data_IF_611396710191
#
_entry.id   IF_611396710191
#
_cell.length_a   1.000
_cell.length_b   1.000
_cell.length_c   1.000
_cell.angle_alpha   90.00
_cell.angle_beta   90.00
_cell.angle_gamma   90.00
#
_symmetry.space_group_name_H-M   'P 1'
#
loop_
_entity.id
_entity.type
_entity.pdbx_description
1 polymer ?
#
# COMPACT_ATOMS: atom_id res chain seq x y z
N UNK A 1 57.51 15.20 33.15
CA UNK A 1 57.79 14.49 32.03
C UNK A 1 56.02 15.00 31.23
N UNK A 2 55.71 16.36 30.74
CA UNK A 2 55.74 16.85 29.48
C UNK A 2 55.42 16.18 28.47
N UNK A 3 54.15 16.67 27.84
CA UNK A 3 54.08 16.70 26.48
C UNK A 3 52.61 16.92 26.03
N UNK A 4 52.26 18.12 26.48
CA UNK A 4 52.29 19.26 25.42
C UNK A 4 51.38 18.48 23.68
N UNK A 5 50.16 19.17 23.04
CA UNK A 5 49.87 19.46 22.04
C UNK A 5 48.84 19.89 22.12
N UNK A 6 48.74 21.77 21.40
CA UNK A 6 47.82 22.30 21.49
C UNK A 6 47.77 22.28 19.53
N UNK A 7 46.34 22.19 19.37
CA UNK A 7 46.08 22.82 17.84
C UNK A 7 44.94 23.51 18.28
N UNK A 8 45.78 25.05 17.54
CA UNK A 8 44.93 26.42 17.45
C UNK A 8 44.41 25.99 15.65
N UNK A 9 43.41 26.59 15.48
CA UNK A 9 42.14 26.94 14.28
C UNK A 9 41.78 28.31 14.44
N UNK A 10 42.39 29.43 13.58
CA UNK A 10 42.54 30.61 13.21
C UNK A 10 40.64 30.85 12.39
N UNK A 11 40.38 31.61 13.30
CA UNK A 11 38.96 32.91 12.87
C UNK A 11 39.78 33.59 11.40
N UNK A 12 38.18 33.81 10.90
CA UNK A 12 38.33 34.52 9.68
C UNK A 12 37.17 35.15 9.83
N UNK A 13 37.55 36.68 10.20
CA UNK A 13 36.84 37.36 9.67
C UNK A 13 36.63 37.79 8.45
N UNK A 14 35.52 38.26 8.02
CA UNK A 14 35.26 39.63 7.32
C UNK A 14 34.06 39.85 5.95
N UNK A 15 32.80 40.60 6.17
CA UNK A 15 32.14 41.50 5.11
C UNK A 15 31.57 41.68 5.86
N UNK A 16 31.21 43.11 6.56
CA UNK A 16 30.13 43.88 6.82
C UNK A 16 29.81 44.94 5.52
N UNK A 17 28.96 44.61 5.01
CA UNK A 17 28.22 45.61 3.81
C UNK A 17 27.18 46.23 4.63
N UNK A 18 27.08 47.49 4.94
CA UNK A 18 27.04 48.69 5.58
C UNK A 18 25.40 49.22 4.31
N UNK A 19 24.07 48.62 4.50
CA UNK A 19 23.10 49.18 3.54
C UNK A 19 22.04 50.16 4.25
N UNK A 20 22.14 51.40 3.22
CA UNK A 20 21.60 52.63 3.74
C UNK A 20 20.19 52.57 4.25
N UNK A 21 19.17 52.65 5.36
CA UNK A 21 17.90 53.00 6.08
C UNK A 21 17.59 53.93 4.80
N UNK A 22 16.30 53.51 4.14
CA UNK A 22 15.55 54.63 3.00
C UNK A 22 13.92 54.47 4.23
N UNK A 23 13.81 55.38 5.21
CA UNK A 23 12.51 55.57 5.97
C UNK A 23 11.56 55.74 4.78
N UNK A 24 10.25 55.06 4.51
CA UNK A 24 9.12 55.55 3.84
C UNK A 24 7.98 55.77 4.66
N UNK A 25 7.45 56.54 5.64
CA UNK A 25 5.91 56.32 6.14
C UNK A 25 5.25 56.66 5.31
N UNK A 26 3.96 55.79 5.42
CA UNK A 26 2.60 56.58 5.01
C UNK A 26 1.61 56.70 6.36
N UNK A 27 1.37 57.37 6.14
CA UNK A 27 -0.03 58.17 7.20
C UNK A 27 -0.98 57.29 6.48
N UNK A 28 -2.31 56.53 7.52
CA UNK A 28 -3.09 56.12 7.65
C UNK A 28 -4.22 56.60 8.52
N UNK A 29 -5.13 57.32 8.52
CA UNK A 29 -6.52 57.33 9.31
C UNK A 29 -7.40 56.32 9.71
N UNK A 30 -7.79 56.82 10.82
CA UNK A 30 -8.56 55.86 11.38
C UNK A 30 -10.25 55.76 10.55
N UNK A 31 -10.65 54.79 10.23
CA UNK A 31 -12.35 54.25 9.70
C UNK A 31 -12.77 54.10 10.75
N UNK A 32 -13.57 54.47 11.03
CA UNK A 32 -14.69 54.18 12.17
C UNK A 32 -16.08 52.89 11.62
N UNK A 33 -16.15 52.04 11.94
CA UNK A 33 -17.41 51.17 11.67
C UNK A 33 -18.30 50.60 12.85
N UNK A 34 -19.37 51.21 12.71
CA UNK A 34 -19.99 50.54 13.82
C UNK A 34 -20.51 49.53 14.19
N UNK A 35 -20.86 48.51 14.91
CA UNK A 35 -21.19 47.43 15.99
C UNK A 35 -22.85 47.52 15.84
N UNK A 36 -22.93 46.38 14.63
CA UNK A 36 -24.12 46.11 15.32
C UNK A 36 -24.66 44.83 15.96
N UNK A 37 -25.29 45.16 16.55
CA UNK A 37 -26.23 44.29 17.92
C UNK A 37 -27.25 43.35 16.68
N UNK A 38 -27.13 41.97 16.88
CA UNK A 38 -27.87 41.16 16.85
C UNK A 38 -28.09 39.69 17.66
N UNK A 39 -29.22 40.12 18.77
CA UNK A 39 -29.59 39.20 19.40
C UNK A 39 -30.67 38.27 18.80
N UNK A 40 -30.36 37.07 18.72
CA UNK A 40 -31.40 36.46 18.86
C UNK A 40 -31.88 35.52 19.40
N UNK A 41 -33.41 34.97 20.12
CA UNK A 41 -33.60 34.25 21.39
C UNK A 41 -33.12 32.67 21.37
N UNK A 42 -33.27 32.36 22.50
CA UNK A 42 -33.85 31.05 22.91
C UNK A 42 -35.36 30.69 22.88
N UNK A 43 -35.04 29.62 21.81
CA UNK A 43 -36.48 28.64 22.38
C UNK A 43 -35.61 27.39 22.40
N UNK A 44 -36.41 27.30 24.21
CA UNK A 44 -36.79 25.90 24.37
C UNK A 44 -37.39 25.20 23.55
N UNK A 45 -37.59 24.19 23.39
CA UNK A 45 -38.39 22.43 22.90
C UNK A 45 -38.05 21.72 23.65
N UNK A 46 -38.90 21.56 24.14
CA UNK A 46 -39.98 19.45 24.24
C UNK A 46 -38.82 18.38 24.54
N UNK A 47 -38.51 17.56 25.83
CA UNK A 47 -38.56 16.37 26.02
C UNK A 47 -39.50 15.21 25.10
N UNK A 48 -39.42 14.52 24.47
CA UNK A 48 -39.90 13.24 23.86
C UNK A 48 -39.50 12.25 25.15
N UNK A 49 -40.83 11.45 24.85
CA UNK A 49 -40.18 9.93 26.41
C UNK A 49 -39.57 9.28 25.07
N UNK A 50 -38.78 8.39 26.03
CA UNK A 50 -38.10 6.92 25.42
C UNK A 50 -39.15 5.94 25.74
N UNK A 51 -39.23 5.22 24.89
CA UNK A 51 -40.20 4.11 24.54
C UNK A 51 -39.01 2.59 24.91
N UNK A 52 -39.81 1.89 25.74
CA UNK A 52 -38.85 0.78 25.96
C UNK A 52 -38.32 -0.61 24.84
N UNK A 53 -37.49 -0.99 24.54
CA UNK A 53 -36.99 -1.75 23.35
C UNK A 53 -37.08 -3.27 24.24
N UNK A 54 -37.72 -4.20 23.43
CA UNK A 54 -37.95 -5.55 23.79
C UNK A 54 -36.97 -6.31 23.14
N UNK A 55 -36.75 -7.64 23.85
CA UNK A 55 -35.55 -8.56 23.44
C UNK A 55 -35.92 -9.23 22.22
N UNK A 56 -34.66 -9.35 21.29
CA UNK A 56 -34.93 -9.38 19.93
C UNK A 56 -34.89 -11.24 20.28
N UNK A 57 -35.82 -11.85 19.91
CA UNK A 57 -35.70 -13.40 19.63
C UNK A 57 -34.38 -13.88 18.74
N UNK A 58 -33.80 -14.97 19.25
CA UNK A 58 -32.79 -15.59 18.61
C UNK A 58 -33.24 -16.29 17.48
N UNK A 59 -33.26 -15.88 16.33
CA UNK A 59 -33.99 -17.20 15.29
C UNK A 59 -32.42 -17.91 14.72
N UNK A 60 -32.10 -19.16 15.39
CA UNK A 60 -31.37 -20.15 14.87
C UNK A 60 -31.63 -20.73 13.49
N UNK A 61 -30.96 -20.26 12.52
CA UNK A 61 -30.95 -20.84 10.90
C UNK A 61 -30.31 -22.05 11.01
N UNK A 62 -30.53 -23.04 10.55
CA UNK A 62 -29.68 -24.45 10.58
C UNK A 62 -29.92 -24.18 8.94
N UNK A 63 -27.98 -23.70 8.34
CA UNK A 63 -27.69 -23.76 6.96
C UNK A 63 -27.89 -25.42 6.67
N UNK A 64 -28.66 -25.23 5.37
CA UNK A 64 -28.31 -26.90 4.40
C UNK A 64 -27.20 -26.84 3.56
N UNK A 65 -26.86 -27.58 4.21
CA UNK A 65 -24.77 -27.09 2.83
C UNK A 65 -25.28 -28.39 2.21
N UNK A 66 -25.24 -27.17 1.06
CA UNK A 66 -25.83 -28.46 -0.71
C UNK A 66 -24.48 -28.85 -1.10
N UNK A 67 -23.75 -30.23 -1.36
CA UNK A 67 -22.81 -30.64 -1.28
C UNK A 67 -22.92 -30.98 -3.10
N UNK A 68 -21.32 -30.46 -3.63
CA UNK A 68 -21.82 -30.58 -5.38
C UNK A 68 -20.84 -31.71 -5.47
N UNK A 69 -20.53 -32.34 -6.45
CA UNK A 69 -20.13 -33.39 -6.81
C UNK A 69 -19.53 -33.39 -8.49
N UNK A 70 -18.23 -33.83 -9.00
CA UNK A 70 -17.25 -34.26 -9.87
C UNK A 70 -16.40 -35.05 -9.74
N UNK A 71 -16.37 -35.52 -10.90
CA UNK A 71 -16.09 -36.77 -11.39
C UNK A 71 -14.68 -36.16 -12.69
N UNK A 72 -13.66 -37.00 -12.54
CA UNK A 72 -12.41 -36.72 -13.13
C UNK A 72 -11.80 -38.34 -13.72
N UNK A 73 -11.81 -38.16 -14.75
CA UNK A 73 -10.82 -39.17 -15.26
C UNK A 73 -9.65 -39.20 -15.58
N UNK A 74 -8.54 -39.92 -15.84
CA UNK A 74 -7.24 -39.80 -15.36
C UNK A 74 -6.82 -41.43 -16.81
N UNK A 75 -6.06 -41.29 -17.62
CA UNK A 75 -5.90 -42.38 -18.44
C UNK A 75 -3.93 -42.32 -18.68
N UNK A 76 -3.41 -43.08 -17.80
CA UNK A 76 -2.23 -42.81 -18.01
C UNK A 76 -1.50 -44.33 -18.47
N UNK A 77 -1.05 -43.83 -20.32
CA UNK A 77 0.02 -44.70 -20.85
C UNK A 77 1.08 -44.87 -21.11
N UNK A 78 2.09 -45.49 -22.31
CA UNK A 78 3.48 -45.13 -22.14
C UNK A 78 3.59 -43.74 -22.97
N UNK A 79 2.84 -43.17 -23.10
CA UNK A 79 3.34 -41.70 -23.58
C UNK A 79 3.20 -41.05 -22.68
N UNK A 80 2.07 -41.37 -21.74
CA UNK A 80 2.49 -39.74 -20.77
C UNK A 80 3.63 -39.47 -20.21
N UNK A 81 3.81 -38.46 -19.88
CA UNK A 81 4.55 -37.20 -19.42
C UNK A 81 5.19 -38.17 -18.14
N UNK A 82 6.17 -37.98 -17.53
CA UNK A 82 7.08 -38.74 -16.86
C UNK A 82 7.74 -37.65 -15.51
N UNK A 83 8.06 -37.83 -14.25
CA UNK A 83 8.40 -36.97 -13.39
C UNK A 83 9.34 -37.81 -11.98
N UNK A 84 9.69 -37.43 -11.66
CA UNK A 84 10.65 -38.01 -10.38
C UNK A 84 9.51 -37.68 -8.87
N UNK A 85 8.97 -38.50 -8.40
CA UNK A 85 8.02 -38.83 -7.49
C UNK A 85 8.65 -38.33 -6.39
N UNK A 86 7.87 -37.49 -5.21
CA UNK A 86 8.94 -37.04 -4.27
C UNK A 86 8.81 -38.26 -2.89
N UNK A 87 8.65 -39.07 -2.81
CA UNK A 87 9.09 -40.40 -2.28
C UNK A 87 9.61 -41.93 -3.47
N UNK A 88 9.68 -41.06 -5.19
CA UNK A 88 10.36 -42.19 -5.59
C UNK A 88 12.02 -42.44 -5.45
N UNK A 89 12.57 -43.76 -5.61
CA UNK A 89 13.74 -44.03 -5.40
C UNK A 89 14.25 -43.58 -6.57
N UNK A 90 14.63 -42.61 -7.41
CA UNK A 90 15.51 -42.30 -8.25
C UNK A 90 14.78 -42.45 -9.66
N UNK A 91 13.65 -43.23 -9.67
CA UNK A 91 13.01 -43.32 -11.03
C UNK A 91 12.01 -42.54 -11.21
N UNK A 92 11.49 -42.45 -12.91
CA UNK A 92 10.71 -41.45 -13.76
C UNK A 92 8.87 -42.36 -13.31
N UNK A 93 8.09 -41.26 -12.97
CA UNK A 93 6.83 -42.45 -12.66
C UNK A 93 5.85 -41.45 -14.15
N UNK A 94 4.99 -42.25 -14.68
CA UNK A 94 3.85 -41.28 -15.31
C UNK A 94 2.69 -40.80 -14.79
N UNK A 95 2.76 -39.44 -15.25
CA UNK A 95 1.62 -38.72 -14.11
C UNK A 95 0.64 -37.96 -15.74
N UNK A 96 -0.56 -37.60 -15.01
CA UNK A 96 -1.83 -37.02 -15.79
C UNK A 96 -1.98 -35.87 -14.97
N UNK A 97 -2.75 -34.92 -15.68
CA UNK A 97 -2.69 -33.10 -14.28
C UNK A 97 -4.37 -32.89 -15.24
N UNK A 98 -4.70 -32.77 -13.75
CA UNK A 98 -6.51 -32.02 -14.29
C UNK A 98 -5.91 -30.97 -13.19
N UNK A 99 -6.62 -29.19 -14.06
CA UNK A 99 -6.52 -28.05 -13.54
C UNK A 99 -8.22 -28.34 -12.78
N UNK A 100 -8.52 -27.97 -11.39
CA UNK A 100 -9.70 -27.91 -10.85
C UNK A 100 -10.22 -26.49 -10.10
N UNK A 101 -11.36 -25.57 -10.24
CA UNK A 101 -11.27 -24.61 -10.05
C UNK A 101 -12.60 -24.76 -9.16
N UNK A 102 -12.20 -23.70 -7.73
CA UNK A 102 -13.55 -24.39 -7.02
C UNK A 102 -14.05 -23.01 -6.51
N UNK A 103 -15.48 -22.80 -6.13
CA UNK A 103 -16.24 -22.05 -6.49
C UNK A 103 -16.50 -21.09 -4.56
N UNK A 104 -16.37 -21.83 -3.87
CA UNK A 104 -16.58 -21.80 -2.05
C UNK A 104 -15.17 -22.50 -1.42
N UNK A 105 -15.11 -21.81 -0.47
CA UNK A 105 -14.12 -22.52 0.94
C UNK A 105 -14.69 -23.78 1.37
N UNK A 106 -13.74 -24.93 2.25
CA UNK A 106 -14.19 -25.36 2.56
C UNK A 106 -13.52 -26.94 2.65
N UNK A 107 -14.26 -27.69 3.24
CA UNK A 107 -13.90 -29.46 3.30
C UNK A 107 -13.96 -29.94 1.49
N UNK A 108 -12.84 -30.16 1.08
CA UNK A 108 -13.60 -31.37 0.00
C UNK A 108 -12.85 -32.65 0.00
N UNK A 109 -13.62 -34.02 -0.24
CA UNK A 109 -13.05 -35.33 -0.08
C UNK A 109 -13.23 -35.71 -1.70
N UNK A 110 -11.56 -36.62 -1.62
CA UNK A 110 -11.70 -37.08 -2.87
C UNK A 110 -11.51 -38.52 -2.68
N UNK A 111 -12.23 -38.87 -3.55
CA UNK A 111 -12.50 -40.74 -3.40
C UNK A 111 -12.27 -41.73 -4.78
N UNK A 112 -11.28 -42.02 -5.18
CA UNK A 112 -10.47 -42.87 -6.29
C UNK A 112 -11.71 -44.05 -6.26
N UNK A 113 -11.45 -44.33 -7.45
CA UNK A 113 -11.95 -45.88 -8.28
C UNK A 113 -10.68 -45.95 -9.41
N UNK A 114 -9.56 -47.29 -8.99
CA UNK A 114 -8.75 -47.23 -10.23
C UNK A 114 -8.33 -48.73 -10.22
N UNK A 115 -7.38 -49.53 -11.35
CA UNK A 115 -7.63 -50.35 -11.96
C UNK A 115 -5.91 -51.04 -11.23
N UNK A 116 -4.98 -49.90 -10.86
CA UNK A 116 -3.30 -49.79 -10.25
C UNK A 116 -3.62 -48.87 -8.69
N UNK A 117 -2.35 -49.04 -8.31
CA UNK A 117 -2.10 -48.47 -7.07
C UNK A 117 -1.52 -47.00 -7.98
N UNK A 118 -2.09 -46.02 -7.07
CA UNK A 118 -1.66 -44.51 -7.55
C UNK A 118 -0.86 -43.74 -6.84
N UNK A 119 -0.71 -42.19 -7.09
CA UNK A 119 -0.50 -41.59 -6.14
C UNK A 119 -1.43 -40.56 -6.32
N UNK A 120 -2.28 -39.68 -5.89
CA UNK A 120 -2.81 -38.34 -6.09
C UNK A 120 -2.75 -37.04 -4.98
N UNK A 121 -1.70 -36.44 -6.36
CA UNK A 121 -1.54 -35.46 -5.28
C UNK A 121 -2.19 -33.87 -5.55
N UNK A 122 -2.41 -33.20 -4.73
CA UNK A 122 -2.99 -31.47 -5.14
C UNK A 122 -1.98 -30.59 -5.01
N UNK A 123 -1.98 -29.57 -5.85
CA UNK A 123 -1.01 -28.47 -6.13
C UNK A 123 -2.09 -27.32 -5.57
N UNK A 124 -1.63 -25.89 -5.23
CA UNK A 124 -1.70 -24.95 -5.14
C UNK A 124 -1.75 -24.20 -6.15
N UNK A 125 -2.75 -23.63 -7.30
CA UNK A 125 -2.14 -22.54 -7.96
C UNK A 125 -1.46 -23.36 -9.38
N UNK A 126 -0.37 -24.07 -9.23
CA UNK A 126 0.79 -24.70 -10.47
C UNK A 126 1.48 -26.12 -10.07
N UNK A 127 1.93 -26.67 -11.18
CA UNK A 127 2.73 -27.89 -10.93
C UNK A 127 3.85 -27.84 -11.35
N UNK A 128 5.33 -28.08 -10.45
CA UNK A 128 6.64 -28.38 -11.13
C UNK A 128 6.91 -30.18 -11.65
N UNK A 129 7.20 -30.80 -12.43
CA UNK A 129 7.70 -32.11 -12.70
C UNK A 129 9.06 -32.32 -11.94
N UNK A 130 9.61 -31.08 -12.31
CA UNK A 130 11.10 -30.69 -11.43
C UNK A 130 11.46 -30.24 -10.00
N UNK A 131 10.33 -29.89 -9.50
CA UNK A 131 10.27 -29.16 -8.18
C UNK A 131 8.79 -30.02 -6.90
N UNK A 132 8.46 -31.27 -7.42
CA UNK A 132 6.90 -31.50 -6.90
C UNK A 132 6.58 -31.23 -5.42
N UNK A 133 7.34 -30.83 -4.81
CA UNK A 133 7.02 -30.32 -3.38
C UNK A 133 6.54 -29.10 -3.75
N UNK A 134 6.54 -27.94 -4.45
CA UNK A 134 6.66 -27.06 -4.47
C UNK A 134 4.59 -26.49 -5.17
N UNK A 135 4.19 -25.69 -4.13
CA UNK A 135 2.83 -25.84 -3.71
C UNK A 135 2.02 -26.71 -3.35
N UNK A 136 2.53 -27.82 -3.19
CA UNK A 136 1.51 -29.27 -2.32
C UNK A 136 1.48 -28.66 -1.42
N UNK A 137 -0.36 -29.36 -1.67
CA UNK A 137 -1.62 -28.41 -0.17
C UNK A 137 -1.62 -30.13 0.36
N UNK A 138 -1.95 -31.23 -0.14
CA UNK A 138 -2.62 -32.88 0.44
C UNK A 138 -1.87 -33.47 -0.65
N UNK A 139 -1.53 -35.07 -0.09
CA UNK A 139 -1.27 -35.75 -1.28
C UNK A 139 -2.00 -37.44 -0.34
N UNK A 140 -2.44 -38.16 -1.14
CA UNK A 140 -2.85 -39.33 -0.52
C UNK A 140 -2.72 -40.55 -1.56
N UNK A 141 -2.08 -41.36 -0.70
CA UNK A 141 -1.72 -42.56 -0.94
C UNK A 141 -2.12 -43.98 -0.52
N UNK A 142 -2.33 -45.49 -0.99
CA UNK A 142 -2.80 -46.53 -0.27
C UNK A 142 -2.62 -47.53 -1.85
N UNK A 143 -2.82 -49.05 -1.69
CA UNK A 143 -2.47 -50.12 -2.68
C UNK A 143 -4.18 -50.04 -3.49
N UNK A 144 -3.75 -50.93 -4.37
CA UNK A 144 -4.76 -50.82 -5.40
C UNK A 144 -6.19 -51.29 -5.01
N UNK A 145 -7.35 -51.25 -5.96
CA UNK A 145 -8.91 -51.51 -5.58
C UNK A 145 -9.60 -50.17 -5.67
N UNK A 146 -10.89 -50.12 -5.83
CA UNK A 146 -11.85 -49.24 -5.17
C UNK A 146 -11.94 -48.55 -4.00
N UNK A 147 -11.84 -47.61 -3.74
CA UNK A 147 -12.03 -46.57 -2.61
C UNK A 147 -10.13 -45.78 -1.97
N UNK A 148 -9.62 -46.53 -2.91
CA UNK A 148 -7.90 -46.27 -2.84
C UNK A 148 -7.51 -45.07 -2.39
N UNK A 149 -8.45 -43.73 -2.47
CA UNK A 149 -7.41 -42.69 -1.79
C UNK A 149 -9.25 -41.98 -1.51
N UNK A 150 -9.41 -42.66 -0.07
CA UNK A 150 -10.41 -41.68 0.50
C UNK A 150 -9.53 -40.02 1.75
N UNK A 151 -9.45 -39.15 1.44
CA UNK A 151 -9.06 -37.94 1.94
C UNK A 151 -9.86 -36.94 1.91
N UNK A 152 -9.60 -35.62 2.98
CA UNK A 152 -10.44 -34.87 2.98
C UNK A 152 -9.70 -33.68 3.59
N UNK A 153 -9.41 -32.34 2.90
CA UNK A 153 -8.38 -31.42 2.41
C UNK A 153 -9.44 -30.14 2.52
N UNK A 154 -9.12 -28.81 3.61
CA UNK A 154 -10.20 -27.60 3.32
C UNK A 154 -9.39 -26.86 2.33
N UNK A 155 -9.98 -26.70 1.66
CA UNK A 155 -9.54 -25.50 0.44
C UNK A 155 -9.79 -24.07 0.71
N UNK A 156 -8.62 -23.27 1.00
CA UNK A 156 -9.27 -21.77 1.01
C UNK A 156 -9.63 -21.44 -0.59
N UNK A 157 -10.92 -20.74 -0.15
CA UNK A 157 -11.31 -19.66 -1.17
C UNK A 157 -10.95 -18.29 -1.14
N UNK A 158 -10.01 -17.63 -2.23
CA UNK A 158 -9.92 -16.10 -1.79
C UNK A 158 -10.79 -15.27 -2.31
N UNK A 159 -11.96 -14.41 -1.50
CA UNK A 159 -12.92 -13.56 -1.74
C UNK A 159 -12.31 -12.31 -1.92
N UNK A 160 -10.99 -12.38 -1.48
CA UNK A 160 -10.65 -10.66 -1.20
C UNK A 160 -9.96 -10.12 -3.05
N UNK A 161 -9.45 -10.92 -3.56
CA UNK A 161 -9.63 -10.97 -5.27
C UNK A 161 -10.52 -10.55 -5.68
N UNK A 162 -11.80 -10.98 -5.86
CA UNK A 162 -13.24 -10.49 -5.41
C UNK A 162 -13.24 -9.53 -5.74
N UNK A 163 -13.41 -8.11 -4.43
CA UNK A 163 -13.42 -7.05 -4.05
C UNK A 163 -12.98 -6.21 -4.74
N UNK A 164 -11.67 -6.16 -5.90
CA UNK A 164 -11.14 -5.41 -6.42
C UNK A 164 -11.15 -5.60 -7.60
N UNK A 165 -11.22 -6.54 -8.08
CA UNK A 165 -11.94 -6.73 -9.91
C UNK A 165 -13.81 -7.05 -9.83
N UNK A 166 -14.34 -5.47 -10.02
CA UNK A 166 -15.43 -4.91 -10.65
C UNK A 166 -15.60 -5.70 -11.78
N UNK A 167 -15.67 -7.30 -12.07
CA UNK A 167 -16.35 -7.89 -13.42
C UNK A 167 -15.58 -9.50 -13.37
N UNK A 168 -14.44 -9.56 -12.81
CA UNK A 168 -14.07 -11.08 -13.29
C UNK A 168 -14.21 -12.13 -11.84
N UNK A 169 -15.00 -13.14 -12.10
CA UNK A 169 -15.44 -14.23 -10.65
C UNK A 169 -13.64 -14.39 -10.37
N UNK A 170 -13.71 -13.89 -8.89
CA UNK A 170 -12.27 -14.98 -8.09
C UNK A 170 -12.61 -16.23 -8.21
N UNK A 171 -11.88 -17.03 -8.57
CA UNK A 171 -11.50 -18.35 -8.62
C UNK A 171 -10.16 -19.18 -8.49
N UNK A 172 -10.38 -19.71 -6.71
CA UNK A 172 -8.91 -20.59 -6.85
C UNK A 172 -8.68 -21.54 -7.41
N UNK A 173 -7.50 -21.69 -7.89
CA UNK A 173 -6.93 -23.07 -8.72
C UNK A 173 -6.49 -23.59 -7.98
N UNK A 174 -6.08 -25.35 -8.61
CA UNK A 174 -5.35 -26.34 -7.96
C UNK A 174 -5.12 -27.11 -9.23
N UNK A 175 -4.36 -27.92 -8.76
CA UNK A 175 -4.07 -28.92 -9.89
C UNK A 175 -3.71 -30.21 -9.01
N UNK A 176 -4.36 -31.23 -9.51
CA UNK A 176 -4.92 -32.51 -9.47
C UNK A 176 -3.72 -33.35 -10.12
N UNK A 177 -2.81 -33.93 -9.82
CA UNK A 177 -1.94 -34.92 -10.42
C UNK A 177 -1.86 -36.38 -9.61
N UNK A 178 -2.16 -36.95 -10.83
CA UNK A 178 -2.24 -38.45 -10.66
C UNK A 178 -1.03 -39.17 -11.13
N UNK A 179 -0.30 -40.25 -9.96
CA UNK A 179 0.65 -40.71 -10.37
C UNK A 179 0.60 -42.27 -10.26
N UNK A 180 1.69 -43.32 -11.04
CA UNK A 180 1.76 -44.11 -11.05
C UNK A 180 2.44 -44.77 -9.34
N UNK A 181 2.20 -45.65 -8.58
CA UNK A 181 2.92 -46.30 -7.28
C UNK A 181 4.21 -46.69 -8.16
N UNK A 182 4.15 -47.43 -9.28
CA UNK A 182 5.39 -48.42 -9.80
C UNK A 182 5.40 -48.03 -11.03
N UNK A 183 7.13 -47.40 -11.79
CA UNK A 183 7.37 -47.82 -12.59
C UNK A 183 6.45 -48.25 -13.84
N UNK A 184 6.63 -47.47 -14.84
CA UNK A 184 6.35 -48.63 -16.37
C UNK A 184 4.61 -48.70 -16.12
N UNK A 185 4.18 -48.62 -15.09
CA UNK A 185 2.44 -49.01 -15.06
C UNK A 185 1.38 -48.21 -15.83
N UNK A 186 0.63 -48.51 -16.33
CA UNK A 186 -0.45 -48.19 -17.47
C UNK A 186 -2.13 -48.53 -16.75
N UNK A 187 -2.88 -47.83 -17.25
CA UNK A 187 -4.27 -47.69 -16.63
C UNK A 187 -4.86 -46.37 -16.79
N UNK A 188 -6.46 -46.75 -15.95
CA UNK A 188 -7.29 -46.19 -16.13
C UNK A 188 -7.73 -46.07 -14.25
N UNK A 189 -7.90 -44.39 -13.98
CA UNK A 189 -8.35 -43.63 -12.43
C UNK A 189 -9.23 -42.95 -12.89
N UNK A 190 -10.64 -42.99 -12.30
CA UNK A 190 -11.34 -42.27 -11.69
C UNK A 190 -11.32 -41.54 -10.22
N UNK A 191 -11.51 -40.46 -10.12
CA UNK A 191 -11.79 -39.62 -9.12
C UNK A 191 -12.72 -38.50 -9.18
N UNK A 192 -13.09 -39.30 -7.71
CA UNK A 192 -14.76 -38.54 -7.46
C UNK A 192 -14.31 -37.46 -6.42
N UNK A 193 -14.64 -36.17 -6.58
CA UNK A 193 -14.42 -34.90 -5.70
C UNK A 193 -15.40 -34.11 -5.43
N UNK A 194 -16.10 -33.99 -4.29
CA UNK A 194 -17.54 -33.61 -3.58
C UNK A 194 -16.69 -32.58 -2.47
N UNK A 195 -17.68 -31.32 -1.99
CA UNK A 195 -17.52 -30.11 -1.45
C UNK A 195 -18.96 -29.22 -2.02
N UNK A 196 -18.27 -28.12 -0.86
CA UNK A 196 -19.26 -26.95 -0.63
C UNK A 196 -19.17 -26.02 -1.65
N UNK A 197 -18.52 -26.53 -2.79
CA UNK A 197 -18.82 -25.11 -3.56
C UNK A 197 -19.33 -25.93 -5.13
N UNK A 198 -18.86 -25.18 -6.23
CA UNK A 198 -18.74 -25.79 -7.67
C UNK A 198 -17.50 -25.94 -8.31
N UNK A 199 -17.40 -26.97 -8.76
CA UNK A 199 -16.33 -27.74 -9.30
C UNK A 199 -15.99 -27.78 -10.67
N UNK A 200 -15.14 -26.80 -11.07
CA UNK A 200 -14.99 -26.64 -13.06
C UNK A 200 -13.69 -27.39 -13.18
N UNK A 201 -13.92 -28.18 -13.56
CA UNK A 201 -12.50 -29.10 -14.69
C UNK A 201 -12.12 -28.42 -15.45
N UNK A 202 -10.74 -28.04 -16.11
CA UNK A 202 -10.41 -28.00 -17.08
C UNK A 202 -8.83 -28.44 -17.76
N UNK A 203 -8.52 -28.38 -18.64
CA UNK A 203 -7.28 -29.34 -19.11
C UNK A 203 -6.37 -27.45 -18.70
N UNK A 204 -5.16 -28.04 -18.09
CA UNK A 204 -4.17 -27.43 -17.42
C UNK A 204 -3.21 -26.55 -18.54
N UNK A 205 -3.63 -25.01 -18.98
CA UNK A 205 -2.79 -24.41 -19.52
C UNK A 205 -1.41 -24.86 -19.28
N UNK A 206 -0.55 -24.94 -20.42
CA UNK A 206 0.85 -25.27 -20.87
C UNK A 206 1.59 -24.35 -20.28
N UNK A 207 1.71 -23.14 -19.47
CA UNK A 207 2.45 -22.31 -19.00
C UNK A 207 2.01 -22.43 -17.55
N UNK A 208 0.81 -23.03 -17.28
CA UNK A 208 0.89 -23.69 -15.63
C UNK A 208 1.91 -24.94 -15.22
N UNK A 209 2.93 -25.77 -16.70
CA UNK A 209 3.26 -26.82 -16.78
C UNK A 209 5.49 -26.76 -17.15
N UNK A 210 5.79 -26.52 -16.17
CA UNK A 210 7.26 -26.15 -16.46
C UNK A 210 8.17 -27.99 -16.87
N UNK A 211 7.64 -28.20 -18.12
CA UNK A 211 8.37 -29.16 -18.21
C UNK A 211 9.89 -29.38 -18.57
N UNK A 212 10.71 -30.13 -17.88
CA UNK A 212 11.78 -29.82 -18.14
C UNK A 212 12.29 -31.24 -19.59
N UNK A 213 12.34 -30.80 -20.51
CA UNK A 213 13.12 -31.42 -21.83
C UNK A 213 14.33 -32.17 -21.37
N UNK A 214 14.67 -33.09 -20.97
CA UNK A 214 16.49 -33.41 -21.26
C UNK A 214 16.37 -33.54 -22.46
N UNK A 215 17.20 -32.38 -23.09
CA UNK A 215 17.48 -32.37 -24.28
C UNK A 215 18.87 -33.32 -24.22
N UNK A 216 19.62 -34.21 -24.70
CA UNK A 216 21.00 -34.80 -24.46
C UNK A 216 21.25 -35.08 -26.04
N UNK A 217 21.64 -33.36 -26.67
CA UNK A 217 22.14 -32.95 -27.68
C UNK A 217 23.85 -33.05 -27.40
N UNK A 218 24.49 -34.19 -27.69
CA UNK A 218 26.07 -34.36 -26.96
C UNK A 218 26.74 -32.41 -28.62
N UNK A 219 26.77 -31.83 -27.55
CA UNK A 219 27.40 -30.38 -28.05
C UNK A 219 29.23 -30.78 -28.71
N UNK A 220 29.66 -30.52 -29.68
CA UNK A 220 30.61 -30.54 -30.27
C UNK A 220 31.73 -29.77 -29.56
N UNK A 221 33.47 -29.73 -29.09
CA UNK A 221 33.90 -29.06 -28.33
C UNK A 221 34.37 -27.66 -29.57
N UNK A 222 34.06 -28.05 -31.05
CA UNK A 222 34.26 -26.46 -31.74
C UNK A 222 33.20 -25.42 -31.06
N UNK A 223 31.79 -25.96 -30.75
CA UNK A 223 30.68 -24.72 -30.70
C UNK A 223 30.72 -23.93 -29.44
N UNK A 224 31.17 -24.83 -28.26
CA UNK A 224 31.48 -24.61 -26.62
C UNK A 224 32.22 -22.95 -26.66
N UNK A 225 33.26 -23.02 -27.53
CA UNK A 225 33.97 -21.21 -27.35
C UNK A 225 33.14 -20.11 -28.00
N UNK A 226 32.56 -20.19 -28.86
CA UNK A 226 31.66 -19.33 -29.21
C UNK A 226 30.48 -18.99 -28.77
N UNK A 227 30.19 -19.69 -27.84
CA UNK A 227 28.93 -20.22 -26.83
C UNK A 227 29.07 -19.35 -25.95
N UNK A 228 30.28 -19.33 -25.15
CA UNK A 228 30.94 -18.98 -23.79
C UNK A 228 31.26 -17.23 -24.29
N UNK A 229 31.78 -17.07 -25.27
CA UNK A 229 32.09 -15.58 -25.70
C UNK A 229 30.60 -15.04 -25.97
N UNK A 230 29.79 -15.51 -26.78
CA UNK A 230 28.26 -14.93 -26.51
C UNK A 230 28.14 -14.53 -25.85
N UNK A 231 27.67 -15.67 -24.71
CA UNK A 231 27.34 -15.52 -23.15
C UNK A 231 27.81 -14.24 -22.13
N UNK A 232 29.05 -14.44 -22.92
CA UNK A 232 30.28 -13.37 -21.63
C UNK A 232 29.37 -11.78 -22.43
N UNK A 233 29.38 -11.85 -23.26
CA UNK A 233 29.26 -10.29 -24.13
C UNK A 233 27.96 -9.96 -23.92
N UNK A 234 26.81 -10.93 -24.27
CA UNK A 234 25.77 -10.87 -24.25
C UNK A 234 25.41 -10.73 -22.58
N UNK A 235 25.59 -11.07 -21.52
CA UNK A 235 25.22 -10.93 -20.41
C UNK A 235 26.26 -9.70 -19.62
N UNK A 236 26.74 -9.36 -20.07
CA UNK A 236 27.31 -7.69 -20.01
C UNK A 236 26.65 -6.80 -20.60
N UNK A 237 25.82 -6.78 -21.80
CA UNK A 237 25.37 -5.76 -22.45
C UNK A 237 23.86 -5.95 -21.78
N UNK A 238 23.26 -7.53 -21.55
CA UNK A 238 21.81 -6.94 -20.70
C UNK A 238 22.33 -6.28 -19.34
N UNK A 239 23.46 -6.68 -18.57
CA UNK A 239 23.30 -5.65 -17.33
C UNK A 239 23.77 -4.04 -17.69
N UNK A 240 24.48 -3.97 -18.28
CA UNK A 240 24.11 -2.30 -18.97
C UNK A 240 22.95 -2.09 -19.07
N UNK A 241 22.18 -2.68 -20.27
CA UNK A 241 21.00 -2.62 -20.37
C UNK A 241 19.81 -2.15 -18.83
N UNK A 242 20.10 -3.29 -18.04
CA UNK A 242 19.44 -3.00 -16.66
C UNK A 242 19.80 -2.03 -15.53
N UNK A 243 21.21 -1.59 -15.71
CA UNK A 243 21.52 -0.66 -15.19
C UNK A 243 21.08 0.62 -15.24
N UNK A 244 20.66 0.58 -17.22
CA UNK A 244 20.58 2.03 -17.24
C UNK A 244 19.36 2.11 -17.52
N UNK A 245 17.96 1.22 -17.12
CA UNK A 245 16.77 1.30 -17.00
C UNK A 245 16.66 1.63 -15.15
N UNK A 246 17.42 1.24 -14.58
CA UNK A 246 17.42 1.35 -13.09
C UNK A 246 17.77 2.66 -13.07
N UNK A 247 18.86 3.24 -13.31
CA UNK A 247 18.71 4.60 -13.56
C UNK A 247 17.89 5.66 -14.23
N UNK A 248 17.26 5.15 -15.08
CA UNK A 248 15.76 6.21 -15.89
C UNK A 248 14.82 5.86 -14.61
N UNK A 249 14.53 4.92 -14.25
CA UNK A 249 13.47 4.36 -13.36
C UNK A 249 13.44 5.48 -11.90
N UNK A 250 15.43 5.39 -11.60
CA UNK A 250 15.60 5.98 -10.18
C UNK A 250 14.92 7.68 -10.23
N UNK A 251 15.72 8.09 -11.85
CA UNK A 251 15.34 9.58 -12.27
C UNK A 251 14.22 9.76 -12.73
N UNK A 252 13.32 9.15 -13.05
CA UNK A 252 11.85 9.37 -12.81
C UNK A 252 11.39 9.25 -11.51
N UNK A 253 11.49 8.25 -10.72
CA UNK A 253 10.86 8.67 -9.39
C UNK A 253 11.79 9.93 -8.80
N UNK A 254 12.42 10.03 -8.78
CA UNK A 254 13.33 11.21 -8.16
C UNK A 254 12.27 12.44 -8.99
N UNK A 255 12.57 12.82 -9.67
CA UNK A 255 11.56 13.67 -10.33
C UNK A 255 10.45 14.09 -10.37
N UNK A 256 9.69 12.59 -10.13
CA UNK A 256 8.05 12.50 -9.60
C UNK A 256 8.11 13.23 -8.48
N UNK A 257 8.93 12.54 -7.68
CA UNK A 257 8.64 12.63 -6.36
C UNK A 257 9.40 14.32 -5.91
N UNK A 258 10.40 14.80 -6.15
CA UNK A 258 10.86 16.14 -5.79
C UNK A 258 9.86 16.88 -5.46
N UNK A 259 9.56 17.99 -4.29
CA UNK A 259 8.69 18.58 -3.85
C UNK A 259 7.57 17.99 -3.03
N UNK A 260 7.39 16.59 -3.46
CA UNK A 260 6.16 16.15 -2.83
C UNK A 260 6.31 16.13 -1.11
N UNK A 261 5.27 16.42 -0.52
CA UNK A 261 5.26 16.35 0.97
C UNK A 261 5.96 14.55 1.18
N UNK A 262 7.32 13.89 1.82
CA UNK A 262 7.54 12.32 2.13
C UNK A 262 6.45 11.81 2.87
N UNK A 263 5.43 11.98 3.51
CA UNK A 263 4.21 11.18 3.55
C UNK A 263 3.37 11.94 4.05
N UNK A 264 2.50 11.39 3.57
CA UNK A 264 0.52 12.05 3.92
C UNK A 264 0.31 12.85 5.12
N UNK A 265 -0.70 13.87 4.86
CA UNK A 265 -0.73 14.57 6.31
C UNK A 265 -0.89 13.50 7.74
N UNK A 266 -1.79 12.26 7.44
CA UNK A 266 -1.54 11.46 8.21
C UNK A 266 -0.50 10.90 8.66
N UNK A 267 0.54 10.66 7.94
CA UNK A 267 1.60 9.63 8.37
C UNK A 267 2.42 10.37 8.85
N UNK A 268 2.27 12.07 8.30
CA UNK A 268 3.28 12.92 8.93
C UNK A 268 3.10 13.21 10.70
N UNK A 269 1.37 13.44 10.90
CA UNK A 269 1.18 13.20 12.20
C UNK A 269 1.21 11.84 13.00
N UNK A 270 1.35 11.11 12.89
CA UNK A 270 0.91 9.54 13.57
C UNK A 270 2.87 9.12 13.65
N UNK A 271 3.48 9.56 12.66
CA UNK A 271 5.13 8.84 12.74
C UNK A 271 5.91 10.24 13.22
N UNK A 272 5.40 11.29 14.65
CA UNK A 272 5.82 12.13 15.09
C UNK A 272 6.49 11.02 16.28
N UNK A 273 7.54 11.62 17.28
CA UNK A 273 7.84 11.43 18.23
C UNK A 273 6.83 12.11 19.21
N UNK A 274 6.13 10.44 20.55
CA UNK A 274 5.01 11.02 21.24
C UNK A 274 6.02 12.36 22.03
N UNK A 275 5.22 13.64 22.15
CA UNK A 275 5.75 14.23 23.55
C UNK A 275 5.01 14.18 24.82
N UNK A 276 5.72 13.86 26.03
CA UNK A 276 5.29 13.46 27.20
C UNK A 276 4.72 14.30 28.02
N UNK A 277 4.26 15.72 27.05
CA UNK A 277 3.82 16.84 27.68
C UNK A 277 2.49 17.44 27.73
N UNK A 278 1.58 17.64 28.90
CA UNK A 278 0.66 17.97 28.88
C UNK A 278 -0.09 19.08 28.18
N UNK A 279 0.95 19.85 27.43
CA UNK A 279 0.69 21.00 26.93
C UNK A 279 0.51 21.04 25.58
N UNK A 280 -0.13 20.04 24.97
CA UNK A 280 -0.77 20.05 23.56
C UNK A 280 -1.90 20.15 23.65
N UNK A 281 -3.02 20.32 24.97
CA UNK A 281 -3.86 20.47 24.64
C UNK A 281 -4.52 22.41 24.60
N UNK A 282 -3.16 22.85 25.63
CA UNK A 282 -3.57 24.35 25.67
C UNK A 282 -2.72 24.88 23.68
N UNK A 283 -1.63 24.14 23.40
CA UNK A 283 -1.57 24.88 22.02
C UNK A 283 -2.36 25.03 20.62
N UNK A 284 -2.93 23.82 20.58
CA UNK A 284 -4.39 23.59 19.55
C UNK A 284 -5.59 24.60 20.20
N UNK A 285 -5.68 25.60 20.15
CA UNK A 285 -6.73 26.27 20.13
C UNK A 285 -7.24 27.58 19.39
N UNK A 286 -8.24 27.07 18.98
CA UNK A 286 -9.10 27.65 17.71
C UNK A 286 -8.85 29.64 18.31
N UNK A 287 -8.18 29.66 17.02
CA UNK A 287 -7.69 31.52 17.34
C UNK A 287 -7.29 31.87 15.53
N UNK A 288 -6.98 33.29 15.89
CA UNK A 288 -6.21 34.05 14.54
C UNK A 288 -4.61 33.34 14.49
N UNK A 289 -4.24 32.95 13.20
CA UNK A 289 -2.68 33.10 13.09
C UNK A 289 -2.08 33.53 12.51
N UNK A 290 -0.71 34.18 12.47
CA UNK A 290 -0.11 34.43 11.34
C UNK A 290 1.00 33.67 11.06
N UNK A 291 0.81 33.55 9.66
CA UNK A 291 2.03 32.69 8.58
C UNK A 291 3.14 33.51 8.18
N UNK A 292 3.99 32.60 7.89
CA UNK A 292 4.95 33.22 7.04
C UNK A 292 5.65 31.95 6.05
N UNK A 293 5.83 32.59 4.78
CA UNK A 293 6.03 31.51 3.76
C UNK A 293 7.41 31.94 3.21
N UNK A 294 8.63 30.62 2.74
CA UNK A 294 9.51 31.47 2.47
C UNK A 294 9.58 31.09 0.41
N UNK A 295 9.56 31.49 0.09
CA UNK A 295 9.64 31.03 -2.02
C UNK A 295 10.47 32.40 -2.56
N UNK A 296 11.28 31.90 -3.14
CA UNK A 296 12.18 32.36 -4.20
C UNK A 296 13.42 33.12 -3.67
N UNK A 297 13.93 32.85 -2.60
CA UNK A 297 14.79 33.05 -1.56
C UNK A 297 14.57 34.68 -0.53
N UNK A 298 12.97 34.52 -0.54
CA UNK A 298 12.50 35.86 0.15
C UNK A 298 11.16 35.06 1.08
N UNK A 299 11.53 36.07 2.26
CA UNK A 299 10.17 35.58 3.23
C UNK A 299 9.14 36.53 2.65
N UNK A 300 7.58 35.77 2.69
CA UNK A 300 6.44 36.72 1.93
C UNK A 300 6.12 37.50 3.39
N UNK A 301 5.27 38.67 3.32
CA UNK A 301 4.95 38.94 4.58
C UNK A 301 3.59 38.47 5.08
N UNK A 302 3.42 38.79 6.29
CA UNK A 302 2.87 37.82 7.86
C UNK A 302 1.03 37.34 6.61
N UNK A 303 0.63 36.85 6.90
CA UNK A 303 -0.98 36.54 6.80
C UNK A 303 -1.34 36.03 7.73
N UNK A 304 -2.71 36.54 7.94
CA UNK A 304 -3.60 36.24 8.83
C UNK A 304 -4.64 35.24 8.45
N UNK A 305 -4.97 34.54 9.36
CA UNK A 305 -5.91 33.20 8.71
C UNK A 305 -6.44 32.67 10.68
N UNK A 306 -7.31 31.77 10.36
CA UNK A 306 -8.41 31.30 11.57
C UNK A 306 -8.24 30.47 11.34
N UNK A 307 -7.91 29.28 12.44
CA UNK A 307 -7.95 28.18 12.63
C UNK A 307 -8.97 27.36 13.85
N UNK A 308 -9.41 26.68 13.47
CA UNK A 308 -10.59 25.94 14.80
C UNK A 308 -10.00 24.63 14.06
N UNK A 309 -9.85 24.03 15.82
CA UNK A 309 -9.68 22.55 16.65
C UNK A 309 -10.77 22.21 16.50
N UNK A 310 -10.96 20.59 16.50
CA UNK A 310 -11.50 19.62 16.69
C UNK A 310 -11.75 18.70 17.53
N UNK A 311 -11.32 18.19 18.72
CA UNK A 311 -10.84 17.44 19.59
C UNK A 311 -11.53 16.20 19.18
N UNK A 312 -13.12 16.09 18.82
CA UNK A 312 -14.20 15.24 19.16
C UNK A 312 -13.88 15.01 17.58
N UNK A 313 -13.94 15.26 16.55
CA UNK A 313 -13.52 15.11 15.11
C UNK A 313 -12.61 14.53 14.85
N UNK A 314 -11.76 13.47 15.57
CA UNK A 314 -10.55 13.07 15.25
C UNK A 314 -9.47 13.87 14.95
N UNK A 315 -9.45 14.83 15.74
CA UNK A 315 -8.29 15.59 15.81
C UNK A 315 -8.35 16.43 14.33
N UNK A 316 -9.18 16.77 13.97
CA UNK A 316 -9.34 17.53 12.49
C UNK A 316 -9.46 19.38 12.70
N UNK A 317 -8.48 19.96 12.09
CA UNK A 317 -8.62 21.51 11.72
C UNK A 317 -9.10 21.85 10.63
N UNK A 318 -9.89 22.86 10.83
CA UNK A 318 -10.45 23.74 9.87
C UNK A 318 -9.84 25.07 9.81
N UNK A 319 -9.78 26.12 8.89
CA UNK A 319 -9.56 27.58 8.78
C UNK A 319 -9.79 28.10 7.15
N UNK A 320 -9.67 29.12 7.14
CA UNK A 320 -9.79 30.24 6.12
C UNK A 320 -8.98 31.47 6.71
N UNK A 321 -8.84 31.92 5.00
CA UNK A 321 -7.85 33.02 4.93
C UNK A 321 -7.52 33.67 4.04
N UNK A 322 -6.64 34.58 3.55
CA UNK A 322 -6.43 35.54 2.50
C UNK A 322 -4.73 35.65 2.50
N UNK A 323 -4.29 35.07 1.40
CA UNK A 323 -2.90 35.71 1.32
C UNK A 323 -2.44 36.09 0.11
N UNK A 324 -1.39 36.74 -0.61
CA UNK A 324 -0.93 36.85 -2.34
C UNK A 324 -1.41 36.15 -3.15
N UNK A 325 -1.78 34.78 -2.43
CA UNK A 325 -2.24 33.98 -3.89
C UNK A 325 -4.00 34.31 -4.00
N UNK A 326 -4.70 33.95 -2.94
CA UNK A 326 -5.96 34.73 -3.04
C UNK A 326 -6.90 34.06 -1.49
N UNK A 327 -8.38 34.66 -2.09
CA UNK A 327 -8.84 33.76 -0.16
C UNK A 327 -8.48 32.11 -0.42
N UNK A 328 -8.54 31.72 0.56
CA UNK A 328 -8.88 30.29 1.01
C UNK A 328 -9.16 28.93 2.52
N UNK A 329 -9.95 28.43 2.21
CA UNK A 329 -10.16 27.31 2.97
C UNK A 329 -9.31 26.22 3.06
N UNK A 330 -8.51 25.79 4.50
CA UNK A 330 -8.61 25.78 4.77
C UNK A 330 -8.29 23.86 5.70
N UNK A 331 -8.15 23.20 5.26
CA UNK A 331 -8.69 21.05 5.76
C UNK A 331 -7.59 20.55 6.04
N UNK A 332 -7.37 19.99 7.50
CA UNK A 332 -5.95 19.25 7.77
C UNK A 332 -6.81 18.35 9.41
N UNK A 333 -5.43 18.01 9.92
CA UNK A 333 -5.65 16.94 11.14
C UNK A 333 -4.13 17.69 11.97
N UNK A 334 -4.26 17.24 13.02
CA UNK A 334 -3.22 17.23 13.90
C UNK A 334 -3.48 16.76 15.41
N UNK A 335 -2.27 16.83 15.94
CA UNK A 335 -1.69 15.84 17.19
C UNK A 335 -1.29 16.33 18.61
N UNK A 336 -2.36 16.88 19.44
CA UNK A 336 -1.80 16.73 20.63
C UNK A 336 -0.42 16.21 21.52
N UNK A 337 -0.78 14.89 21.05
CA UNK A 337 0.88 14.01 21.26
C UNK A 337 1.61 14.13 20.36
N UNK A 338 1.60 14.30 19.32
CA UNK A 338 3.31 14.71 18.68
C UNK A 338 3.41 16.27 18.31
N UNK A 339 2.35 16.72 18.94
CA UNK A 339 2.40 18.19 18.61
C UNK A 339 2.90 18.91 17.23
N UNK A 340 1.87 18.30 16.11
CA UNK A 340 2.10 18.24 14.96
C UNK A 340 0.86 18.67 14.30
N UNK A 341 0.91 19.16 13.07
CA UNK A 341 -0.32 19.74 12.34
C UNK A 341 0.08 19.49 10.56
N UNK A 342 -0.99 19.33 9.94
CA UNK A 342 -0.81 19.30 8.45
C UNK A 342 -1.87 19.83 8.20
N UNK A 343 -2.02 20.08 7.23
CA UNK A 343 -3.33 21.03 6.21
C UNK A 343 -3.42 21.34 4.95
N UNK A 344 -4.38 21.72 4.13
CA UNK A 344 -4.22 21.57 2.55
C UNK A 344 -4.94 22.68 2.62
N UNK A 345 -4.51 24.14 1.91
CA UNK A 345 -5.17 24.93 1.74
C UNK A 345 -6.06 24.57 0.10
N UNK A 346 -7.01 25.32 0.14
CA UNK A 346 -7.35 24.97 -1.04
C UNK A 346 -7.91 26.21 -1.49
N UNK A 347 -7.62 27.17 -3.05
CA UNK A 347 -7.72 28.30 -2.94
C UNK A 347 -9.09 28.80 -3.96
N UNK A 348 -10.00 29.92 -3.59
CA UNK A 348 -11.11 30.22 -4.73
C UNK A 348 -10.73 30.72 -5.55
N UNK A 349 -11.72 30.12 -6.91
CA UNK A 349 -10.74 30.50 -8.41
C UNK A 349 -11.69 31.79 -8.17
N UNK A 350 -12.62 32.78 -7.60
CA UNK A 350 -13.50 34.01 -7.70
C UNK A 350 -12.65 34.96 -7.22
N UNK A 351 -11.73 34.35 -6.71
CA UNK A 351 -11.01 36.08 -6.05
C UNK A 351 -9.16 36.01 -6.46
N UNK A 352 -8.40 36.56 -6.62
CA UNK A 352 -7.04 36.92 -6.88
C UNK A 352 -6.72 36.70 -8.39
N UNK A 353 -5.18 36.38 -8.14
CA UNK A 353 -5.18 36.22 -10.13
C UNK A 353 -5.72 34.49 -10.54
N UNK A 354 -6.75 34.62 -11.37
CA UNK A 354 -6.87 33.72 -11.77
C UNK A 354 -6.37 32.67 -12.60
N UNK A 355 -4.69 33.11 -12.95
CA UNK A 355 -3.98 32.12 -13.47
C UNK A 355 -3.06 31.45 -12.38
N UNK A 356 -2.92 32.23 -11.74
CA UNK A 356 -2.50 31.37 -10.09
C UNK A 356 -3.32 30.79 -9.58
N UNK A 357 -4.73 30.99 -9.32
CA UNK A 357 -5.60 30.29 -8.18
C UNK A 357 -6.21 29.04 -8.79
N UNK A 358 -5.65 28.44 -10.28
CA UNK A 358 -6.27 27.36 -11.38
C UNK A 358 -6.08 26.21 -10.32
N UNK A 359 -7.34 25.63 -9.19
CA UNK A 359 -6.78 24.96 -8.47
C UNK A 359 -6.03 24.88 -7.43
N UNK A 360 -5.00 25.42 -7.54
CA UNK A 360 -3.60 24.96 -6.89
C UNK A 360 -3.70 24.70 -5.15
N UNK A 361 -3.32 23.56 -4.95
CA UNK A 361 -3.22 22.85 -3.69
C UNK A 361 -2.11 23.00 -2.82
N UNK A 362 -2.00 23.73 -1.75
CA UNK A 362 -0.63 24.06 -0.67
C UNK A 362 -1.18 23.41 0.29
N UNK A 363 -0.20 22.32 0.54
CA UNK A 363 -0.05 21.65 1.69
C UNK A 363 0.88 21.94 2.61
N UNK A 364 0.63 21.78 4.00
CA UNK A 364 1.55 22.36 5.12
C UNK A 364 1.59 21.48 5.96
N UNK A 365 2.81 21.22 6.63
CA UNK A 365 3.15 19.64 7.89
C UNK A 365 4.23 21.10 8.71
N UNK A 366 3.56 21.39 9.60
CA UNK A 366 4.11 22.18 10.57
C UNK A 366 4.38 21.34 11.81
N UNK A 367 5.21 21.49 12.73
CA UNK A 367 5.65 20.87 14.42
C UNK A 367 5.89 22.07 15.23
N UNK A 368 5.41 22.19 16.47
CA UNK A 368 5.75 23.01 17.54
C UNK A 368 6.57 23.27 18.29
N UNK A 369 7.84 23.94 17.58
CA UNK A 369 8.72 24.55 18.50
C UNK A 369 8.45 24.95 19.91
N UNK A 370 8.67 24.87 20.80
CA UNK A 370 8.53 25.30 22.15
C UNK A 370 9.27 26.33 22.62
N UNK A 371 10.63 26.23 21.81
CA UNK A 371 11.74 27.48 22.26
C UNK A 371 11.10 28.55 21.21
N UNK A 372 10.92 29.06 20.21
CA UNK A 372 10.46 29.87 19.30
C UNK A 372 8.76 29.84 19.49
N UNK A 373 7.80 29.34 20.34
CA UNK A 373 6.31 29.13 20.35
C UNK A 373 6.20 29.65 19.11
N UNK A 374 6.42 28.56 18.48
CA UNK A 374 5.70 28.90 16.90
C UNK A 374 6.06 27.15 16.07
N UNK A 375 4.48 27.41 15.27
CA UNK A 375 4.76 25.99 14.24
C UNK A 375 5.26 26.48 13.46
N UNK A 376 6.77 25.37 13.62
CA UNK A 376 7.59 24.88 12.19
C UNK A 376 7.65 24.32 11.34
N UNK A 377 8.00 24.75 9.71
CA UNK A 377 7.86 23.38 9.19
C UNK A 377 8.27 23.34 7.65
N UNK A 378 7.46 23.04 6.89
CA UNK A 378 7.48 23.46 5.18
C UNK A 378 5.99 23.11 4.63
N UNK A 379 5.96 24.19 3.52
CA UNK A 379 5.02 24.36 2.67
C UNK A 379 5.16 23.52 1.24
N UNK A 380 4.36 22.87 0.97
CA UNK A 380 4.37 22.18 -0.35
C UNK A 380 3.45 22.75 -1.62
N UNK A 381 4.30 23.60 -2.48
CA UNK A 381 2.87 23.77 -3.61
C UNK A 381 2.94 23.27 -4.78
N UNK A 382 1.48 22.43 -5.07
CA UNK A 382 1.14 21.67 -6.35
C UNK A 382 0.87 22.79 -7.63
N UNK A 383 1.93 22.87 -8.25
CA UNK A 383 1.62 24.11 -9.18
C UNK A 383 2.06 23.08 -10.50
N UNK A 384 0.98 22.38 -11.06
CA UNK A 384 1.11 21.53 -12.37
C UNK A 384 2.08 20.41 -12.39
N UNK A 385 3.07 19.97 -12.57
CA UNK A 385 3.87 19.06 -12.37
C UNK A 385 4.83 19.31 -11.32
N UNK A 386 5.35 20.74 -10.70
CA UNK A 386 6.13 20.81 -10.19
C UNK A 386 5.78 21.01 -8.42
N UNK A 387 6.16 20.75 -7.55
CA UNK A 387 6.06 20.92 -6.41
C UNK A 387 7.02 21.54 -5.76
N UNK A 388 7.32 22.50 -4.97
CA UNK A 388 8.10 23.51 -4.12
C UNK A 388 8.04 23.34 -2.68
N UNK A 389 9.06 22.62 -2.61
CA UNK A 389 9.31 22.85 -0.89
C UNK A 389 10.07 23.87 -0.20
N UNK A 390 9.17 24.71 0.78
CA UNK A 390 9.72 25.87 1.31
C UNK A 390 9.42 25.70 2.85
N UNK A 391 10.26 26.75 3.46
CA UNK A 391 9.97 26.85 4.73
C UNK A 391 8.81 27.31 5.20
N UNK A 392 7.96 27.20 6.08
CA UNK A 392 6.93 27.79 6.62
C UNK A 392 6.75 27.50 8.23
N UNK A 393 6.35 29.27 8.66
CA UNK A 393 6.60 29.25 10.07
C UNK A 393 5.10 30.05 10.42
N UNK A 394 4.29 29.65 11.32
CA UNK A 394 2.99 29.84 12.10
C UNK A 394 3.33 30.68 13.67
N UNK A 395 2.62 31.50 13.78
CA UNK A 395 2.34 32.15 15.26
C UNK A 395 1.16 32.28 15.52
N UNK A 396 0.55 31.74 16.83
CA UNK A 396 -0.48 33.22 17.70
C UNK A 396 -0.68 34.16 17.50
N UNK A 397 -2.17 34.61 16.86
CA UNK A 397 -1.84 36.25 16.56
C UNK A 397 -2.51 36.11 18.25
N UNK A 398 -1.86 36.56 19.18
CA UNK A 398 -2.17 37.65 20.48
C UNK A 398 -2.16 36.32 21.45
N UNK A 399 -1.24 35.56 21.74
CA UNK A 399 -0.95 35.39 23.62
C UNK A 399 -0.16 36.54 23.94
N UNK A 400 -0.88 37.30 24.72
CA UNK A 400 -0.16 38.44 25.39
C UNK A 400 0.72 37.68 26.17
N UNK A 401 1.83 37.90 26.40
CA UNK A 401 3.76 37.90 26.74
C UNK A 401 3.19 37.71 28.51
N UNK A 402 2.77 36.39 28.82
CA UNK A 402 2.82 36.37 30.24
C UNK A 402 4.64 36.09 30.37
N UNK A 403 4.99 37.36 30.77
CA UNK A 403 6.58 37.35 31.37
C UNK A 403 6.37 36.89 32.94
#
# INVERSE_FOLDING_TARGET
>A
MNSLASILYSSSSANTKKRKNLSLQPNLKPISTKQSRCQVGMLLRSSTPKTPLQPRKKTTITATTSSYNTILYFVLTSNSLQYRRIDGRSSNYYYDIKEIIISASGNYSFTSSSTFAAYCFLHANSFNSSDPLLNLVAQGHKSAGDGQYQYTVFLPFDDTMSKRAIKKRATTKYIVVISTEDESVTGSLSLVMSGPGVITVKTPDTTAISVHKNNEDGLSSGDLAGIIVGSVIGGLLVLICIMGLCIIACSCGFYCCRGRPLRSNKAYIYNGFPVHNSIGNIIFQSNTFTGFYFKDGIWYEPHYFTLAFYPQANYTVYGKGKDSLGLYVAKGVYSPRTLRMAFDKYYQTEFGNVRQNQNKKMTIQVTWNPFTQSFEGKHYLKDGKYVEEQPYIMQITNVPYFR
#
